data_IF_144609080598
#
_entry.id   IF_144609080598
#
_cell.length_a   1.000
_cell.length_b   1.000
_cell.length_c   1.000
_cell.angle_alpha   90.00
_cell.angle_beta   90.00
_cell.angle_gamma   90.00
#
_symmetry.space_group_name_H-M   'P 1'
#
loop_
_entity.id
_entity.type
_entity.pdbx_description
1 polymer ?
#
# COMPACT_ATOMS: atom_id res chain seq x y z
N UNK A 1 17.62 5.64 7.60
CA UNK A 1 18.69 6.38 7.07
C UNK A 1 17.51 7.53 7.60
N UNK A 2 18.39 8.93 7.65
CA UNK A 2 17.49 10.22 7.33
C UNK A 2 17.67 10.70 5.98
N UNK A 3 17.04 11.38 4.65
CA UNK A 3 17.19 11.62 3.58
C UNK A 3 17.33 13.10 3.25
N UNK A 4 18.18 13.23 2.60
CA UNK A 4 18.37 14.79 1.86
C UNK A 4 17.82 14.96 1.02
N UNK A 5 17.19 15.90 0.00
CA UNK A 5 16.80 16.08 -1.58
C UNK A 5 17.90 17.23 -1.91
N UNK A 6 18.11 16.55 -3.18
CA UNK A 6 19.45 17.45 -3.83
C UNK A 6 18.99 18.17 -4.70
N UNK A 7 17.76 18.13 -4.91
CA UNK A 7 17.32 19.24 -5.86
C UNK A 7 15.60 19.68 -5.25
N UNK A 8 14.82 20.07 -6.29
CA UNK A 8 13.50 20.62 -5.73
C UNK A 8 12.91 19.00 -6.29
N UNK A 9 12.17 18.62 -5.05
CA UNK A 9 11.27 17.49 -5.09
C UNK A 9 9.68 17.58 -4.88
N UNK A 10 8.97 16.82 -5.02
CA UNK A 10 7.57 16.59 -4.94
C UNK A 10 7.77 15.49 -4.10
N UNK A 11 7.19 15.55 -2.75
CA UNK A 11 7.38 14.63 -1.16
C UNK A 11 5.47 14.20 -1.19
N UNK A 12 5.30 13.46 -1.65
CA UNK A 12 3.93 12.70 -0.64
C UNK A 12 4.17 12.14 0.44
N UNK A 13 3.18 12.61 1.14
CA UNK A 13 3.44 11.97 3.01
C UNK A 13 1.79 11.00 2.83
N UNK A 14 2.23 9.65 2.97
CA UNK A 14 1.13 8.52 2.99
C UNK A 14 0.85 7.96 4.65
N UNK A 15 -0.23 8.29 4.98
CA UNK A 15 -0.73 7.87 5.92
C UNK A 15 -1.06 6.15 6.34
N UNK A 16 0.15 5.91 6.32
CA UNK A 16 0.71 4.46 6.38
C UNK A 16 1.45 3.75 7.29
N UNK A 17 1.86 3.40 8.05
CA UNK A 17 3.14 3.08 9.08
C UNK A 17 3.85 1.54 9.32
N UNK A 18 4.41 1.63 9.76
CA UNK A 18 5.07 0.42 10.77
C UNK A 18 3.96 -0.47 11.85
N UNK A 19 3.44 0.48 12.59
CA UNK A 19 2.23 0.35 13.18
C UNK A 19 0.90 0.32 12.47
N UNK A 20 0.66 0.03 10.81
CA UNK A 20 -0.25 -0.52 10.23
C UNK A 20 0.29 -2.03 9.56
N UNK A 21 1.59 -2.37 9.85
CA UNK A 21 2.63 -3.55 9.37
C UNK A 21 3.29 -3.39 8.13
N UNK A 22 3.81 -2.01 7.74
CA UNK A 22 4.17 -1.68 6.92
C UNK A 22 6.06 -1.43 7.49
N UNK A 23 6.74 -2.57 7.62
CA UNK A 23 7.91 -2.98 8.11
C UNK A 23 8.79 -1.91 7.78
N UNK A 24 9.35 -0.98 9.01
CA UNK A 24 10.40 -0.14 9.07
C UNK A 24 11.51 -0.35 8.34
N UNK A 25 11.78 -1.90 8.14
CA UNK A 25 13.15 -2.23 7.64
C UNK A 25 13.29 -1.81 6.03
N UNK A 26 12.16 -1.42 5.63
CA UNK A 26 11.77 -0.74 4.38
C UNK A 26 12.37 0.63 4.04
N UNK A 27 12.67 1.25 5.11
CA UNK A 27 12.99 2.69 5.47
C UNK A 27 13.67 3.24 4.89
N UNK A 28 13.78 3.89 3.46
CA UNK A 28 14.64 4.56 2.10
C UNK A 28 15.18 3.44 1.40
N UNK A 29 14.19 1.96 1.22
CA UNK A 29 14.64 0.75 0.75
C UNK A 29 12.91 0.51 -0.51
N UNK A 30 12.27 0.83 0.53
CA UNK A 30 10.75 0.17 -0.03
C UNK A 30 10.48 1.36 -1.10
N UNK A 31 9.54 0.81 -2.35
CA UNK A 31 8.86 1.30 -3.24
C UNK A 31 7.26 1.37 -2.91
N UNK A 32 5.97 2.34 -3.65
CA UNK A 32 4.92 2.18 -3.44
C UNK A 32 4.54 2.42 -4.82
N UNK A 33 3.27 2.54 -5.79
CA UNK A 33 2.65 2.52 -6.96
C UNK A 33 2.12 3.99 -6.55
N UNK A 34 1.86 4.58 -7.13
CA UNK A 34 1.20 6.03 -7.46
C UNK A 34 0.90 6.57 -8.95
N UNK A 35 -0.08 6.21 -9.70
CA UNK A 35 -0.95 6.47 -10.84
C UNK A 35 -0.10 5.33 -11.89
N UNK A 36 0.20 4.52 -11.22
CA UNK A 36 0.69 3.47 -12.16
C UNK A 36 2.30 3.41 -12.28
N UNK A 37 2.98 4.10 -11.29
CA UNK A 37 4.33 4.33 -11.23
C UNK A 37 5.08 4.01 -10.15
N UNK A 38 5.89 3.30 -10.07
CA UNK A 38 7.04 2.96 -8.74
C UNK A 38 7.42 4.40 -8.11
N UNK A 39 7.33 4.13 -6.72
CA UNK A 39 7.97 5.19 -6.23
C UNK A 39 8.37 5.18 -5.24
N UNK A 40 9.97 5.45 -4.87
CA UNK A 40 10.96 4.95 -3.87
C UNK A 40 10.57 5.88 -2.25
N UNK A 41 10.35 4.74 -1.49
CA UNK A 41 10.31 5.48 0.21
C UNK A 41 11.39 6.21 0.52
N UNK A 42 11.57 7.39 0.72
CA UNK A 42 12.42 8.22 0.72
C UNK A 42 12.56 8.38 2.68
N UNK A 43 13.64 8.76 3.30
CA UNK A 43 13.73 8.43 4.88
C UNK A 43 12.70 7.41 5.79
N UNK A 44 12.64 7.79 6.84
CA UNK A 44 12.32 6.34 7.85
C UNK A 44 10.71 6.44 7.55
N UNK A 45 10.14 4.85 7.54
CA UNK A 45 9.00 4.46 8.10
C UNK A 45 8.74 5.40 9.49
N UNK A 46 8.02 5.91 9.69
CA UNK A 46 6.77 6.26 11.40
C UNK A 46 6.57 5.04 11.20
N UNK A 47 5.46 5.66 12.58
CA UNK A 47 4.61 4.65 13.46
C UNK A 47 3.18 4.66 12.45
N UNK A 48 3.01 6.16 11.79
CA UNK A 48 1.29 6.03 10.86
C UNK A 48 1.86 6.53 9.65
N UNK A 49 2.93 6.97 9.16
CA UNK A 49 3.22 7.48 7.73
C UNK A 49 4.55 6.82 7.32
N UNK A 50 4.66 7.27 5.77
CA UNK A 50 5.76 7.21 5.66
C UNK A 50 6.17 8.02 3.96
N UNK A 51 6.97 8.80 3.93
CA UNK A 51 7.12 9.56 2.67
C UNK A 51 7.63 9.05 1.16
N UNK A 52 7.25 9.45 0.55
CA UNK A 52 7.33 8.89 -1.05
C UNK A 52 8.13 10.02 -1.93
N UNK A 53 8.61 9.89 -2.57
CA UNK A 53 9.38 10.95 -3.58
C UNK A 53 8.37 10.17 -5.03
N UNK A 54 7.90 11.43 -5.19
CA UNK A 54 7.05 11.53 -6.21
C UNK A 54 7.58 12.38 -7.49
N UNK A 55 8.36 12.88 -7.52
CA UNK A 55 9.29 14.19 -8.14
C UNK A 55 8.94 14.01 -9.56
N UNK A 56 8.78 12.51 -10.42
CA UNK A 56 8.79 11.99 -12.00
C UNK A 56 7.75 11.57 -12.38
N UNK A 57 6.26 11.64 -11.12
CA UNK A 57 4.80 11.41 -11.41
C UNK A 57 4.24 12.45 -11.67
N UNK A 58 3.90 12.87 -12.83
CA UNK A 58 3.28 14.15 -13.36
C UNK A 58 1.57 14.23 -13.09
N UNK A 59 1.52 15.21 -12.43
CA UNK A 59 -0.32 15.24 -11.93
C UNK A 59 -0.55 14.54 -10.55
N UNK A 60 0.61 14.49 -9.74
CA UNK A 60 0.34 13.65 -8.49
C UNK A 60 -0.44 14.56 -7.50
N UNK A 61 -1.77 14.02 -6.89
CA UNK A 61 -2.29 15.12 -6.20
C UNK A 61 -2.54 14.58 -5.23
N UNK A 62 -3.26 15.44 -4.14
CA UNK A 62 -3.95 14.81 -2.47
C UNK A 62 -4.88 13.95 -3.05
N UNK A 63 -5.23 12.62 -2.12
CA UNK A 63 -6.39 11.43 -2.51
C UNK A 63 -5.97 10.75 -3.54
N UNK A 64 -4.90 10.90 -4.40
CA UNK A 64 -4.85 9.73 -4.81
C UNK A 64 -4.33 8.46 -4.66
N UNK A 65 -4.68 7.26 -4.94
CA UNK A 65 -4.15 6.15 -4.66
C UNK A 65 -2.93 5.77 -4.51
N UNK A 66 -2.93 5.05 -3.46
CA UNK A 66 -1.18 4.45 -3.32
C UNK A 66 -1.35 3.09 -3.10
N UNK A 67 -0.97 2.33 -3.62
CA UNK A 67 -0.76 0.91 -3.32
C UNK A 67 0.78 0.80 -2.82
N UNK A 68 0.79 -0.02 -1.71
CA UNK A 68 1.95 -0.26 -0.75
C UNK A 68 2.23 -2.41 -1.05
N UNK A 69 1.11 -2.45 -1.73
CA UNK A 69 1.36 -4.41 -2.05
C UNK A 69 -0.10 -4.42 -3.00
N UNK A 70 0.19 -4.62 -3.95
CA UNK A 70 -0.94 -5.13 -5.13
C UNK A 70 -0.33 -5.04 -6.52
N UNK A 71 -1.55 -3.97 -7.39
CA UNK A 71 -1.47 -4.16 -8.86
C UNK A 71 -1.89 -2.29 -8.80
N UNK A 72 -1.57 -1.74 -9.78
CA UNK A 72 -1.78 -0.74 -9.73
C UNK A 72 -0.54 -0.43 -11.57
N UNK A 73 -1.79 0.01 -12.66
CA UNK A 73 -2.16 -0.24 -14.12
C UNK A 73 -1.42 -0.88 -14.32
N UNK A 74 0.03 -1.31 -15.11
CA UNK A 74 0.99 -2.38 -15.58
C UNK A 74 1.76 -2.63 -14.49
N UNK A 75 2.14 -2.00 -13.31
CA UNK A 75 2.94 -2.39 -12.35
C UNK A 75 2.11 -3.47 -10.99
N UNK A 76 3.29 -4.06 -10.34
CA UNK A 76 2.76 -4.56 -9.25
C UNK A 76 3.79 -4.84 -8.35
N UNK A 77 3.67 -4.37 -6.93
CA UNK A 77 4.27 -4.68 -5.90
C UNK A 77 4.27 -6.12 -5.38
N UNK A 78 4.71 -7.31 -5.65
CA UNK A 78 4.63 -8.21 -4.52
C UNK A 78 4.57 -8.62 -2.86
N UNK A 79 4.51 -9.37 -2.70
CA UNK A 79 4.63 -9.78 -0.83
C UNK A 79 6.27 -10.22 -1.00
N UNK A 80 6.49 -11.20 -2.09
CA UNK A 80 8.01 -11.68 -1.63
C UNK A 80 9.08 -10.86 -2.38
N UNK A 81 8.90 -9.44 -3.44
CA UNK A 81 9.43 -8.46 -3.55
C UNK A 81 9.35 -7.48 -2.27
N UNK A 82 8.48 -7.01 -1.31
CA UNK A 82 8.71 -6.78 -0.12
C UNK A 82 9.75 -7.47 0.96
N UNK A 83 9.39 -8.57 0.92
CA UNK A 83 9.64 -9.33 1.75
C UNK A 83 11.59 -9.48 1.42
N UNK A 84 11.85 -9.66 0.45
CA UNK A 84 13.18 -9.65 0.21
C UNK A 84 13.69 -8.08 0.08
N UNK A 85 12.92 -7.09 0.02
CA UNK A 85 13.91 -5.55 0.34
C UNK A 85 13.90 -5.76 2.19
N UNK A 86 13.18 -6.08 2.72
CA UNK A 86 12.76 -6.70 4.30
C UNK A 86 13.61 -7.64 4.69
N UNK A 87 14.31 -8.21 4.48
CA UNK A 87 15.16 -9.72 4.65
C UNK A 87 14.36 -10.57 5.25
N UNK A 88 13.12 -10.85 4.93
CA UNK A 88 12.34 -11.64 5.41
C UNK A 88 11.55 -12.69 4.49
N UNK A 89 10.07 -13.15 4.53
CA UNK A 89 9.14 -14.16 3.96
C UNK A 89 8.16 -13.89 3.30
N UNK A 90 7.58 -13.89 2.48
CA UNK A 90 5.95 -13.27 1.84
C UNK A 90 5.34 -13.34 2.92
N UNK A 91 5.26 -14.31 4.62
CA UNK A 91 4.56 -14.88 5.69
C UNK A 91 4.79 -13.35 6.27
N UNK A 92 5.80 -13.11 6.45
CA UNK A 92 5.70 -11.97 7.59
C UNK A 92 5.76 -10.92 7.21
N UNK A 93 4.98 -10.24 5.66
CA UNK A 93 4.74 -9.06 4.84
C UNK A 93 3.16 -9.36 5.23
N UNK A 94 2.45 -10.51 4.94
CA UNK A 94 0.90 -10.39 5.00
C UNK A 94 0.50 -10.49 6.42
N UNK A 95 0.98 -11.35 6.89
CA UNK A 95 0.67 -11.66 8.52
C UNK A 95 1.05 -10.04 9.21
N UNK A 96 1.98 -9.11 9.17
CA UNK A 96 2.26 -7.82 9.46
C UNK A 96 1.46 -7.22 9.32
N UNK A 97 0.27 -7.38 8.57
CA UNK A 97 -0.83 -6.13 8.48
C UNK A 97 -1.71 -6.16 9.75
N UNK A 98 -1.76 -4.81 10.60
CA UNK A 98 -1.87 -5.13 11.82
C UNK A 98 -3.70 -5.01 11.61
N UNK A 99 -4.32 -5.21 13.14
CA UNK A 99 -5.76 -4.92 13.16
C UNK A 99 -6.59 -3.40 13.03
N UNK A 100 -5.37 -2.61 12.81
CA UNK A 100 -5.61 -0.99 12.41
C UNK A 100 -6.35 -0.69 11.21
N UNK A 101 -5.32 -1.94 10.12
CA UNK A 101 -6.04 -1.40 8.53
C UNK A 101 -7.78 -1.80 8.40
N UNK A 102 -8.10 -1.11 8.23
CA UNK A 102 -9.65 -2.07 7.73
C UNK A 102 -9.45 -3.23 6.78
N UNK A 103 -10.56 -4.06 7.04
CA UNK A 103 -10.44 -4.91 6.03
C UNK A 103 -11.19 -5.09 4.89
N UNK A 104 -11.97 -5.03 3.62
CA UNK A 104 -12.63 -4.88 2.76
C UNK A 104 -12.64 -6.01 1.96
N UNK A 105 -13.65 -7.07 2.13
CA UNK A 105 -13.50 -8.41 1.71
C UNK A 105 -14.68 -8.21 0.02
N UNK A 106 -13.73 -8.18 -1.26
CA UNK A 106 -14.97 -8.22 -2.47
C UNK A 106 -15.88 -9.75 -2.27
N UNK A 107 -16.84 -9.66 -2.79
CA UNK A 107 -17.35 -11.18 -3.09
C UNK A 107 -16.68 -11.65 -4.70
N UNK A 108 -16.68 -12.69 -4.80
CA UNK A 108 -16.37 -13.56 -5.96
C UNK A 108 -17.07 -13.00 -7.16
N UNK A 109 -16.25 -12.46 -8.53
CA UNK A 109 -17.39 -11.94 -9.47
C UNK A 109 -18.39 -13.18 -9.85
N UNK A 110 -19.47 -12.65 -9.54
CA UNK A 110 -20.65 -13.65 -10.11
C UNK A 110 -21.64 -14.45 -8.91
N UNK A 111 -21.11 -13.68 -7.66
CA UNK A 111 -21.23 -14.25 -6.12
C UNK A 111 -23.07 -13.60 -6.03
N UNK A 112 -23.97 -14.35 -5.68
CA UNK A 112 -25.10 -13.68 -5.48
C UNK A 112 -24.71 -13.03 -4.72
N UNK A 113 -25.36 -11.72 -4.67
CA UNK A 113 -25.78 -10.33 -3.88
C UNK A 113 -26.12 -10.40 -2.19
N UNK A 114 -25.64 -10.34 -0.85
CA UNK A 114 -26.44 -11.03 0.41
C UNK A 114 -27.73 -10.07 0.40
N UNK A 115 -28.25 -9.15 -0.36
CA UNK A 115 -29.60 -8.45 -0.38
C UNK A 115 -30.15 -8.74 -1.02
N UNK A 116 -30.45 -9.95 -1.49
CA UNK A 116 -31.68 -10.68 -2.23
C UNK A 116 -33.18 -11.03 -0.83
N UNK A 117 -33.69 -10.77 -0.77
CA UNK A 117 -34.85 -10.66 0.13
C UNK A 117 -35.10 -12.04 0.33
N UNK A 118 -35.21 -12.65 1.21
CA UNK A 118 -36.02 -13.93 1.45
C UNK A 118 -36.82 -13.85 1.34
N UNK A 119 -37.59 -14.67 -0.13
CA UNK A 119 -39.07 -14.81 -0.34
C UNK A 119 -39.47 -15.48 0.55
N UNK A 120 -40.62 -14.87 1.48
CA UNK A 120 -41.90 -15.72 1.95
C UNK A 120 -42.53 -16.44 0.88
N UNK A 121 -42.46 -17.44 0.84
CA UNK A 121 -43.38 -18.36 0.10
C UNK A 121 -44.21 -18.81 1.29
N UNK A 122 -45.07 -18.38 1.19
CA UNK A 122 -46.19 -18.91 1.81
C UNK A 122 -46.90 -20.54 0.69
N UNK A 123 -47.36 -21.28 1.56
CA UNK A 123 -47.87 -22.75 1.23
C UNK A 123 -49.19 -22.65 1.01
#
# INVERSE_FOLDING_TARGET
>A
STHVTTAPAVIATVPAGYGDGYSRLLSSRGQVLIRGRRAPVVGRVCMDMLMVDASHIQGVARGDEVVLLGSQGQERIGADEVAAVAGTISYEVLCAVSARVPRVYRPAPGSPSADAPSGSGTA
#
